data_IF_636016830922
#
_entry.id   IF_636016830922
#
_cell.length_a   1.000
_cell.length_b   1.000
_cell.length_c   1.000
_cell.angle_alpha   90.00
_cell.angle_beta   90.00
_cell.angle_gamma   90.00
#
_symmetry.space_group_name_H-M   'P 1'
#
loop_
_entity.id
_entity.type
_entity.pdbx_description
1 polymer ?
#
# COMPACT_ATOMS: atom_id res chain seq x y z
N UNK A 1 -69.50 3.01 75.26
CA UNK A 1 -69.64 2.97 73.71
C UNK A 1 -68.97 3.95 73.09
N UNK A 2 -67.25 3.87 73.08
CA UNK A 2 -66.28 3.23 72.02
C UNK A 2 -66.22 4.41 70.90
N UNK A 3 -65.26 5.42 70.92
CA UNK A 3 -64.83 6.31 70.21
C UNK A 3 -63.89 5.26 69.11
N UNK A 4 -64.66 5.23 67.68
CA UNK A 4 -63.54 4.32 66.89
C UNK A 4 -62.41 5.46 66.39
N UNK A 5 -61.78 5.09 66.59
CA UNK A 5 -60.38 5.89 65.72
C UNK A 5 -60.59 5.65 64.09
N UNK A 6 -60.44 7.04 63.88
CA UNK A 6 -60.27 7.82 62.39
C UNK A 6 -59.17 6.85 60.99
N UNK A 7 -59.20 6.22 60.29
CA UNK A 7 -58.53 5.47 59.92
C UNK A 7 -57.10 6.74 59.37
N UNK A 8 -56.09 6.45 60.06
CA UNK A 8 -54.59 7.13 59.29
C UNK A 8 -54.49 6.79 57.90
N UNK A 9 -55.13 7.92 56.88
CA UNK A 9 -54.59 7.58 55.40
C UNK A 9 -53.02 7.30 55.27
N UNK A 10 -52.35 6.57 55.27
CA UNK A 10 -50.77 6.95 55.14
C UNK A 10 -50.30 7.35 53.75
N UNK A 11 -50.74 8.37 53.28
CA UNK A 11 -50.49 8.42 51.95
C UNK A 11 -49.07 7.28 51.80
N UNK A 12 -49.41 6.54 50.99
CA UNK A 12 -48.25 5.50 50.03
C UNK A 12 -47.36 6.88 48.93
N UNK A 13 -47.43 8.01 48.72
CA UNK A 13 -47.10 9.03 48.08
C UNK A 13 -46.34 9.76 49.34
N UNK A 14 -45.72 9.40 50.28
CA UNK A 14 -45.13 10.41 51.30
C UNK A 14 -43.89 9.37 51.74
N UNK A 15 -43.45 8.14 50.95
CA UNK A 15 -42.24 7.32 51.49
C UNK A 15 -41.50 7.98 50.37
N UNK A 16 -40.38 8.55 51.77
CA UNK A 16 -39.03 9.18 50.91
C UNK A 16 -38.05 7.43 50.18
N UNK A 17 -38.38 6.34 50.63
CA UNK A 17 -37.38 5.31 49.66
C UNK A 17 -37.98 5.39 48.44
N UNK A 18 -39.02 5.38 48.27
CA UNK A 18 -39.57 5.65 46.56
C UNK A 18 -39.18 6.43 45.86
N UNK A 19 -39.05 7.85 46.25
CA UNK A 19 -38.33 9.40 45.52
C UNK A 19 -36.97 8.39 45.29
N UNK A 20 -36.10 8.20 46.35
CA UNK A 20 -34.83 7.86 46.87
C UNK A 20 -34.60 6.59 45.18
N UNK A 21 -35.65 5.69 44.96
CA UNK A 21 -35.54 4.50 44.09
C UNK A 21 -35.69 5.06 43.12
N UNK A 22 -36.41 6.67 42.18
CA UNK A 22 -36.93 7.00 41.17
C UNK A 22 -36.05 7.41 40.77
N UNK A 23 -35.21 8.29 41.60
CA UNK A 23 -34.01 9.18 40.83
C UNK A 23 -32.88 8.32 40.76
N UNK A 24 -32.32 7.29 41.50
CA UNK A 24 -31.26 6.37 41.40
C UNK A 24 -31.81 5.52 39.77
N UNK A 25 -32.88 5.22 39.60
CA UNK A 25 -33.48 4.81 38.44
C UNK A 25 -33.00 5.50 37.12
N UNK A 26 -33.72 6.61 37.31
CA UNK A 26 -33.19 8.02 35.95
C UNK A 26 -32.12 7.85 35.98
N UNK A 27 -31.03 8.11 37.24
CA UNK A 27 -29.92 8.36 36.73
C UNK A 27 -28.93 7.14 36.24
N UNK A 28 -29.49 5.79 36.63
CA UNK A 28 -28.80 4.78 36.16
C UNK A 28 -28.93 4.43 35.21
N UNK A 29 -30.21 5.35 34.05
CA UNK A 29 -31.01 4.71 33.10
C UNK A 29 -29.79 5.67 32.07
N UNK A 30 -30.21 7.06 32.42
CA UNK A 30 -29.09 7.97 31.75
C UNK A 30 -27.61 7.68 31.31
N UNK A 31 -27.24 6.95 32.63
CA UNK A 31 -26.00 6.32 32.91
C UNK A 31 -25.67 5.15 31.80
N UNK A 32 -26.42 4.49 31.92
CA UNK A 32 -26.79 3.16 30.85
C UNK A 32 -26.62 3.60 29.17
N UNK A 33 -27.67 4.66 28.89
CA UNK A 33 -27.82 5.32 27.53
C UNK A 33 -26.18 5.70 27.42
N UNK A 34 -25.84 6.73 28.12
CA UNK A 34 -24.60 6.78 27.79
C UNK A 34 -23.31 6.09 27.50
N UNK A 35 -23.22 5.18 28.19
CA UNK A 35 -22.32 3.88 27.88
C UNK A 35 -23.01 3.15 26.82
N UNK A 36 -23.92 2.82 25.91
CA UNK A 36 -24.59 2.41 25.10
C UNK A 36 -24.18 3.16 24.19
N UNK A 37 -24.45 4.85 24.20
CA UNK A 37 -24.31 5.46 22.91
C UNK A 37 -22.34 5.61 22.78
N UNK A 38 -21.67 5.62 24.14
CA UNK A 38 -20.39 5.71 23.78
C UNK A 38 -20.14 4.36 23.11
N UNK A 39 -20.60 3.22 23.81
CA UNK A 39 -20.57 1.34 23.12
C UNK A 39 -20.70 1.32 21.22
N UNK A 40 -21.44 1.99 21.30
CA UNK A 40 -21.97 2.22 19.84
C UNK A 40 -20.65 3.14 18.53
N UNK A 41 -20.63 4.29 19.63
CA UNK A 41 -19.68 5.35 18.64
C UNK A 41 -18.22 5.01 18.52
N UNK A 42 -17.87 4.28 19.75
CA UNK A 42 -16.28 3.40 19.53
C UNK A 42 -16.21 2.07 18.03
N UNK A 43 -17.29 1.72 18.40
CA UNK A 43 -17.22 0.46 17.39
C UNK A 43 -17.63 1.13 15.90
N UNK A 44 -18.03 2.04 15.38
CA UNK A 44 -17.94 2.75 14.51
C UNK A 44 -16.67 3.53 14.01
N UNK A 45 -16.31 4.08 14.76
CA UNK A 45 -14.76 4.63 15.01
C UNK A 45 -13.30 3.27 14.36
N UNK A 46 -13.68 2.15 14.99
CA UNK A 46 -12.77 1.32 14.73
C UNK A 46 -12.75 0.94 13.33
N UNK A 47 -14.55 0.47 12.99
CA UNK A 47 -14.63 -0.02 11.48
C UNK A 47 -14.04 1.68 10.30
N UNK A 48 -14.37 2.64 10.68
CA UNK A 48 -13.62 3.91 9.95
C UNK A 48 -12.07 3.65 9.47
N UNK A 49 -11.51 3.31 10.90
CA UNK A 49 -10.17 3.03 10.84
C UNK A 49 -9.86 1.74 10.14
N UNK A 50 -10.23 1.05 10.15
CA UNK A 50 -10.15 -0.42 9.78
C UNK A 50 -10.21 -0.49 8.03
N UNK A 51 -11.37 0.89 7.60
CA UNK A 51 -11.29 0.65 6.36
C UNK A 51 -10.15 1.78 5.58
N UNK A 52 -9.92 2.90 6.70
CA UNK A 52 -8.59 3.77 5.92
C UNK A 52 -7.71 2.85 6.00
N UNK A 53 -7.50 2.39 6.85
CA UNK A 53 -6.25 1.23 6.76
C UNK A 53 -6.32 0.48 5.80
N UNK A 54 -6.83 -0.22 5.16
CA UNK A 54 -7.28 -0.77 3.85
C UNK A 54 -7.02 -0.39 2.70
N UNK A 55 -7.45 0.48 2.83
CA UNK A 55 -7.42 1.96 1.79
C UNK A 55 -6.06 2.45 1.64
N UNK A 56 -5.39 2.48 2.41
CA UNK A 56 -4.10 3.29 2.58
C UNK A 56 -3.19 1.74 2.42
N UNK A 57 -3.39 0.53 2.81
CA UNK A 57 -3.06 -0.29 2.40
C UNK A 57 -2.93 -0.67 1.05
N UNK A 58 -4.18 -1.04 0.16
CA UNK A 58 -4.39 -0.55 -1.20
C UNK A 58 -3.19 -0.12 -2.30
N UNK A 59 -3.40 1.53 -1.40
CA UNK A 59 -2.76 2.38 -2.15
C UNK A 59 -1.48 2.61 -2.04
N UNK A 60 -0.66 1.57 -1.03
CA UNK A 60 0.80 1.01 -1.08
C UNK A 60 1.55 0.25 -1.68
N UNK A 61 -0.05 -0.67 -1.58
CA UNK A 61 0.53 -2.07 -3.01
C UNK A 61 0.24 -1.37 -3.75
N UNK A 62 -0.72 -0.78 -4.61
CA UNK A 62 -0.26 0.04 -5.62
C UNK A 62 1.09 0.58 -6.15
N UNK A 63 1.65 1.57 -5.40
CA UNK A 63 2.34 2.24 -5.48
C UNK A 63 4.03 1.48 -5.39
N UNK A 64 3.52 0.03 -4.56
CA UNK A 64 5.12 -0.80 -4.93
C UNK A 64 4.73 -1.24 -6.12
N UNK A 65 3.51 -1.82 -6.07
CA UNK A 65 3.72 -2.76 -8.01
C UNK A 65 4.10 -1.40 -8.92
N UNK A 66 4.09 -0.10 -9.28
CA UNK A 66 3.84 0.93 -10.00
C UNK A 66 6.09 1.09 -9.74
N UNK A 67 6.47 1.03 -8.86
CA UNK A 67 7.72 1.28 -8.12
C UNK A 67 8.38 0.29 -8.90
N UNK A 68 7.92 -1.29 -8.49
CA UNK A 68 9.00 -2.34 -9.20
C UNK A 68 8.43 -2.40 -11.19
N UNK A 69 8.41 -1.26 -11.35
CA UNK A 69 7.48 -1.60 -13.25
C UNK A 69 6.57 -1.51 -13.52
N UNK A 70 5.32 -0.93 -12.70
CA UNK A 70 3.68 -1.66 -12.99
C UNK A 70 3.38 -3.16 -13.81
N UNK A 71 2.32 -2.93 -14.50
CA UNK A 71 1.64 -3.58 -15.38
C UNK A 71 2.41 -3.75 -17.01
N UNK A 72 3.43 -2.65 -17.44
CA UNK A 72 3.19 -2.31 -18.54
C UNK A 72 4.58 -2.86 -18.81
N UNK A 73 5.32 -3.15 -20.21
CA UNK A 73 6.38 -3.56 -20.98
C UNK A 73 6.97 -2.51 -21.22
N UNK A 74 8.09 -2.39 -20.34
CA UNK A 74 9.04 -0.94 -20.27
C UNK A 74 10.57 -1.54 -19.44
N UNK A 75 11.43 -0.31 -20.24
CA UNK A 75 13.09 -0.43 -20.25
C UNK A 75 12.96 0.92 -18.98
N UNK A 76 13.28 0.10 -17.84
CA UNK A 76 13.73 1.00 -16.39
C UNK A 76 15.03 1.75 -16.95
N UNK A 77 15.90 1.06 -16.96
CA UNK A 77 17.40 1.65 -17.18
C UNK A 77 17.86 0.71 -18.03
N UNK A 78 18.98 1.83 -18.64
CA UNK A 78 20.10 1.37 -20.12
C UNK A 78 20.71 2.45 -19.57
N UNK A 79 21.97 2.22 -19.80
CA UNK A 79 23.67 2.47 -19.29
C UNK A 79 24.79 2.10 -19.69
N UNK A 80 26.11 2.38 -19.49
CA UNK A 80 26.92 2.00 -19.40
C UNK A 80 28.17 2.88 -18.48
N UNK A 81 28.69 1.46 -17.90
CA UNK A 81 29.14 2.20 -16.71
C UNK A 81 31.09 1.42 -16.78
N UNK A 82 31.98 2.56 -17.16
CA UNK A 82 31.97 3.82 -17.44
C UNK A 82 31.53 4.15 -19.03
N UNK A 83 31.23 5.17 -19.47
CA UNK A 83 30.12 5.23 -20.28
C UNK A 83 31.32 6.43 -21.49
N UNK A 84 32.91 5.74 -21.29
CA UNK A 84 33.80 6.45 -22.26
C UNK A 84 34.85 5.28 -22.05
N UNK A 85 35.32 4.62 -22.67
CA UNK A 85 36.89 3.63 -22.57
C UNK A 85 37.64 3.75 -23.47
N UNK A 86 39.20 3.65 -23.16
CA UNK A 86 39.63 3.48 -24.26
C UNK A 86 39.22 2.18 -25.06
N UNK A 87 39.97 1.60 -26.84
CA UNK A 87 39.94 0.71 -27.24
C UNK A 87 40.45 -0.52 -26.52
N UNK A 88 39.69 -1.54 -26.79
CA UNK A 88 39.79 -2.93 -25.55
C UNK A 88 39.03 -2.72 -24.23
N UNK A 89 39.34 -1.91 -23.89
CA UNK A 89 39.17 -2.19 -22.88
C UNK A 89 37.41 -2.64 -22.11
N UNK A 90 37.26 -3.32 -21.11
CA UNK A 90 35.74 -3.69 -20.53
C UNK A 90 35.30 -3.04 -20.20
N UNK A 91 33.73 -2.47 -20.48
CA UNK A 91 32.53 -1.63 -19.74
C UNK A 91 31.74 -2.61 -19.45
N UNK A 92 30.82 -2.29 -18.45
CA UNK A 92 29.67 -2.93 -18.10
C UNK A 92 28.26 -1.89 -18.64
N UNK A 93 27.82 -2.91 -19.50
CA UNK A 93 26.49 -2.34 -19.68
C UNK A 93 25.44 -2.63 -19.24
N UNK A 94 24.73 -1.75 -18.04
CA UNK A 94 23.81 -2.01 -17.16
C UNK A 94 22.33 -1.80 -17.94
N UNK A 95 21.46 -2.95 -17.68
CA UNK A 95 20.45 -2.77 -18.04
C UNK A 95 18.71 -3.23 -17.14
N UNK A 96 17.90 -2.56 -16.89
CA UNK A 96 16.75 -2.91 -16.12
C UNK A 96 15.15 -3.18 -16.61
N UNK A 97 14.56 -4.19 -16.73
CA UNK A 97 13.43 -3.99 -17.56
C UNK A 97 12.17 -4.50 -16.36
N UNK A 98 10.86 -4.15 -16.78
CA UNK A 98 9.63 -4.66 -16.21
C UNK A 98 8.67 -5.15 -17.56
N UNK A 99 8.19 -6.36 -16.90
CA UNK A 99 7.59 -7.08 -17.61
C UNK A 99 7.64 -7.88 -18.88
N UNK A 100 8.89 -7.90 -19.22
CA UNK A 100 9.76 -8.35 -20.27
C UNK A 100 9.72 -10.11 -20.15
N UNK A 101 9.41 -10.52 -21.14
CA UNK A 101 9.31 -12.47 -21.23
C UNK A 101 10.93 -12.53 -22.08
N UNK A 102 11.33 -11.65 -23.19
CA UNK A 102 12.53 -11.97 -23.44
C UNK A 102 13.09 -10.48 -23.56
N UNK A 103 14.25 -10.73 -23.75
CA UNK A 103 15.34 -9.40 -23.99
C UNK A 103 16.27 -10.21 -24.94
N UNK A 104 16.78 -9.17 -25.91
CA UNK A 104 17.89 -9.43 -26.59
C UNK A 104 18.31 -7.67 -26.82
N UNK A 105 20.13 -8.14 -26.82
CA UNK A 105 20.73 -6.60 -26.22
C UNK A 105 21.57 -7.39 -27.52
N UNK A 106 22.01 -6.11 -28.62
CA UNK A 106 22.91 -6.20 -29.58
C UNK A 106 23.71 -4.99 -29.84
N UNK A 107 25.22 -4.99 -30.33
CA UNK A 107 25.71 -6.85 -30.65
C UNK A 107 26.40 -7.14 -29.28
N UNK A 108 25.39 -8.31 -28.39
CA UNK A 108 25.55 -8.82 -28.03
C UNK A 108 25.85 -10.23 -28.38
N UNK A 109 27.06 -11.12 -28.38
CA UNK A 109 26.87 -12.17 -28.71
C UNK A 109 26.30 -13.72 -27.78
N UNK A 110 26.55 -13.53 -26.11
CA UNK A 110 25.74 -14.08 -25.34
C UNK A 110 24.61 -13.73 -25.04
N UNK A 111 23.46 -14.80 -24.97
CA UNK A 111 22.01 -14.61 -24.27
C UNK A 111 22.16 -13.74 -23.05
N UNK A 112 21.14 -12.95 -23.26
CA UNK A 112 20.41 -11.91 -21.82
C UNK A 112 19.33 -12.23 -21.39
N UNK A 113 19.08 -12.34 -20.16
CA UNK A 113 17.71 -12.05 -19.58
C UNK A 113 17.11 -11.55 -19.29
N UNK A 114 15.46 -11.35 -18.86
CA UNK A 114 14.95 -10.37 -17.97
C UNK A 114 15.27 -10.01 -16.45
N UNK A 115 15.94 -8.68 -16.56
CA UNK A 115 15.88 -8.60 -14.92
C UNK A 115 15.36 -7.25 -14.50
N UNK A 116 15.63 -6.97 -13.03
CA UNK A 116 15.05 -5.47 -12.93
C UNK A 116 16.47 -4.81 -12.73
N UNK A 117 17.50 -5.52 -12.40
CA UNK A 117 19.08 -4.92 -12.86
C UNK A 117 19.87 -6.12 -13.27
N UNK A 118 20.47 -5.88 -13.82
CA UNK A 118 21.55 -6.29 -14.72
C UNK A 118 22.93 -5.66 -15.25
N UNK A 119 24.21 -6.49 -15.35
CA UNK A 119 25.43 -5.85 -15.96
C UNK A 119 25.89 -6.57 -16.97
N UNK A 120 26.09 -6.64 -17.94
CA UNK A 120 26.78 -7.65 -18.67
C UNK A 120 28.02 -7.00 -19.01
N UNK A 121 29.36 -7.46 -19.16
CA UNK A 121 30.71 -7.04 -19.69
C UNK A 121 30.51 -6.92 -20.99
N UNK A 122 31.07 -5.84 -21.41
CA UNK A 122 31.42 -5.64 -23.15
C UNK A 122 32.66 -5.08 -23.29
N UNK A 123 33.27 -5.54 -24.76
CA UNK A 123 35.18 -5.10 -25.06
C UNK A 123 34.79 -4.60 -26.07
N UNK A 124 34.28 -3.20 -26.43
CA UNK A 124 34.17 -2.81 -27.66
C UNK A 124 35.26 -2.32 -28.03
N UNK A 125 35.55 -2.64 -29.22
CA UNK A 125 36.84 -2.02 -30.16
C UNK A 125 36.84 -0.49 -30.61
N UNK A 126 35.76 0.13 -31.02
CA UNK A 126 35.39 1.49 -31.27
C UNK A 126 33.99 1.63 -30.97
N UNK A 127 33.42 2.94 -31.22
CA UNK A 127 32.27 3.60 -30.39
C UNK A 127 30.99 2.63 -31.02
N UNK A 128 30.71 1.78 -30.59
CA UNK A 128 29.42 0.98 -30.43
C UNK A 128 27.80 1.25 -30.08
N UNK A 129 27.13 1.30 -30.64
CA UNK A 129 25.38 1.70 -30.45
C UNK A 129 25.25 -0.01 -29.74
N UNK A 130 24.80 0.18 -28.60
CA UNK A 130 24.25 -0.85 -27.86
C UNK A 130 22.81 -1.00 -28.24
N UNK A 131 21.83 -1.92 -28.51
CA UNK A 131 20.56 -2.02 -29.19
C UNK A 131 19.75 -3.01 -28.45
N UNK A 132 19.36 -2.28 -27.46
CA UNK A 132 18.03 -3.30 -26.21
C UNK A 132 16.92 -3.59 -26.39
N UNK A 133 16.39 -4.42 -27.15
CA UNK A 133 15.14 -4.83 -27.03
C UNK A 133 14.18 -6.24 -26.45
N UNK A 134 12.79 -5.43 -26.04
CA UNK A 134 12.27 -5.93 -25.23
C UNK A 134 11.27 -6.61 -25.53
N UNK A 135 10.31 -8.01 -25.45
CA UNK A 135 9.18 -8.77 -25.37
C UNK A 135 8.74 -8.98 -24.70
N UNK A 136 7.19 -8.69 -24.29
CA UNK A 136 6.34 -9.44 -23.48
C UNK A 136 5.71 -11.06 -23.99
N UNK A 137 4.72 -11.37 -23.14
CA UNK A 137 4.11 -12.17 -23.81
C UNK A 137 2.77 -12.75 -24.42
N UNK A 138 2.12 -11.08 -24.67
CA UNK A 138 1.30 -10.46 -25.45
C UNK A 138 1.98 -10.62 -27.18
N UNK A 139 3.12 -10.59 -27.25
CA UNK A 139 4.00 -9.87 -28.53
C UNK A 139 4.30 -8.56 -28.61
N UNK A 140 4.10 -7.34 -27.74
CA UNK A 140 4.35 -6.54 -27.51
C UNK A 140 5.89 -6.00 -27.38
N UNK A 141 6.71 -5.12 -28.21
CA UNK A 141 8.37 -4.67 -28.28
C UNK A 141 8.24 -3.66 -27.70
N UNK A 142 9.47 -3.33 -26.94
CA UNK A 142 10.05 -1.62 -26.37
C UNK A 142 11.27 -1.79 -27.21
N UNK A 143 11.88 -0.75 -27.68
CA UNK A 143 13.45 -0.73 -27.78
C UNK A 143 14.19 0.53 -27.41
N UNK A 144 15.51 0.51 -26.96
CA UNK A 144 16.31 1.56 -26.46
C UNK A 144 17.43 1.57 -26.64
N UNK A 145 18.14 2.37 -27.78
CA UNK A 145 19.61 2.31 -27.78
C UNK A 145 20.35 3.51 -27.12
N UNK A 146 21.79 2.91 -26.60
CA UNK A 146 23.06 3.68 -26.01
C UNK A 146 23.97 3.42 -26.48
N UNK A 147 25.06 4.70 -26.75
CA UNK A 147 26.65 4.57 -27.82
C UNK A 147 27.34 5.03 -26.57
N UNK A 148 28.05 3.52 -26.52
CA UNK A 148 29.17 3.78 -25.86
C UNK A 148 30.39 4.04 -26.58
N UNK A 149 31.33 5.18 -26.38
CA UNK A 149 32.26 6.07 -26.68
C UNK A 149 33.63 5.30 -26.33
N UNK A 150 33.55 5.14 -27.79
CA UNK A 150 35.40 4.48 -27.82
C UNK A 150 36.90 5.77 -27.79
N UNK A 151 37.35 6.01 -27.07
CA UNK A 151 38.74 7.53 -27.17
C UNK A 151 40.43 6.16 -27.46
#
# INVERSE_FOLDING_TARGET
MLAEPDPQEKSAFKNPFLYSWTVLGLVALAVCLILLSRWRENRDIERRAAEQQTEKQREQDRAALEQMGGKELAIQNFYAIPGVIRRGESVQLCYGVANAKTVKLEPQSNPVWPSYSRCVDVTPTKSTTYTLTIADAAGNTKTQSFEVKVR
#
